data_IF_230693691014
#
_entry.id   IF_230693691014
#
_cell.length_a   1.000
_cell.length_b   1.000
_cell.length_c   1.000
_cell.angle_alpha   90.00
_cell.angle_beta   90.00
_cell.angle_gamma   90.00
#
_symmetry.space_group_name_H-M   'P 1'
#
loop_
_entity.id
_entity.type
_entity.pdbx_description
1 polymer ?
#
# COMPACT_ATOMS: atom_id res chain seq x y z
N UNK A 1 1.36 10.51 22.89
CA UNK A 1 1.70 10.49 21.76
C UNK A 1 0.53 9.80 20.62
N UNK A 2 -0.42 10.40 20.10
CA UNK A 2 -1.28 10.57 19.40
C UNK A 2 -0.70 9.21 18.75
N UNK A 3 -2.06 8.34 18.23
CA UNK A 3 -2.10 6.94 17.35
C UNK A 3 -2.02 8.10 15.72
N UNK A 4 -0.73 7.40 14.83
CA UNK A 4 -0.64 7.91 13.47
C UNK A 4 -1.83 7.91 12.60
N UNK A 5 -1.84 8.03 11.15
CA UNK A 5 -2.74 8.21 10.26
C UNK A 5 -2.49 7.66 9.06
N UNK A 6 -3.45 7.11 8.67
CA UNK A 6 -3.59 5.98 7.38
C UNK A 6 -4.16 6.93 5.89
N UNK A 7 -3.44 7.24 5.56
CA UNK A 7 -4.16 8.15 4.44
C UNK A 7 -4.02 7.31 2.81
N UNK A 8 -4.76 6.66 2.34
CA UNK A 8 -4.97 5.85 1.07
C UNK A 8 -5.18 6.84 -0.21
N UNK A 9 -4.65 6.44 -1.19
CA UNK A 9 -4.93 7.43 -2.40
C UNK A 9 -5.29 6.53 -3.61
N UNK A 10 -6.61 6.82 -4.47
CA UNK A 10 -7.47 5.92 -5.05
C UNK A 10 -7.65 6.38 -6.33
N UNK A 11 -7.90 5.87 -7.13
CA UNK A 11 -7.99 5.69 -8.77
C UNK A 11 -7.29 5.00 -9.80
N UNK A 12 -7.38 5.50 -11.26
CA UNK A 12 -7.29 4.40 -12.12
C UNK A 12 -5.61 4.39 -12.25
N UNK A 13 -5.05 3.53 -13.41
CA UNK A 13 -3.42 3.72 -13.56
C UNK A 13 -3.24 4.74 -14.32
N UNK A 14 -2.16 5.45 -14.11
CA UNK A 14 -1.63 7.00 -14.65
C UNK A 14 -2.46 8.03 -14.17
N UNK A 15 -3.51 7.96 -13.45
CA UNK A 15 -3.72 8.99 -12.30
C UNK A 15 -2.97 9.75 -11.71
N UNK A 16 -2.16 9.41 -11.53
CA UNK A 16 -0.80 10.64 -11.03
C UNK A 16 -0.85 9.85 -9.38
N UNK A 17 -1.30 9.09 -8.41
CA UNK A 17 -1.29 8.54 -7.17
C UNK A 17 0.09 8.56 -6.65
N UNK A 18 0.76 7.71 -7.19
CA UNK A 18 2.11 7.36 -6.69
C UNK A 18 3.09 8.88 -6.77
N UNK A 19 2.73 9.97 -7.69
CA UNK A 19 3.39 11.06 -7.67
C UNK A 19 2.73 12.00 -6.25
N UNK A 20 1.65 11.65 -6.20
CA UNK A 20 0.34 12.70 -5.17
C UNK A 20 1.08 12.24 -4.21
N UNK A 21 1.48 10.69 -3.52
CA UNK A 21 1.44 10.26 -2.39
C UNK A 21 2.72 10.73 -1.42
N UNK A 22 3.76 10.41 -2.87
CA UNK A 22 5.44 10.85 -2.67
C UNK A 22 5.26 12.66 -2.37
N UNK A 23 5.03 12.88 -3.26
CA UNK A 23 5.19 14.41 -2.93
C UNK A 23 3.66 14.73 -1.22
N UNK A 24 2.98 14.26 -0.98
CA UNK A 24 2.43 14.55 0.48
C UNK A 24 3.82 13.76 1.15
N UNK A 25 4.16 12.76 1.02
CA UNK A 25 5.36 12.47 2.50
C UNK A 25 6.51 13.49 2.68
N UNK A 26 6.91 14.18 1.14
CA UNK A 26 7.91 14.93 1.25
C UNK A 26 7.35 16.38 2.03
N UNK A 27 5.85 16.90 1.49
CA UNK A 27 5.67 17.96 2.47
C UNK A 27 5.27 17.83 3.56
N UNK A 28 5.07 16.23 4.43
CA UNK A 28 5.10 16.48 5.66
C UNK A 28 6.26 16.35 5.83
N UNK A 29 6.84 15.48 5.77
CA UNK A 29 8.40 15.58 6.13
C UNK A 29 8.92 17.42 6.57
N UNK A 30 9.13 18.10 5.79
CA UNK A 30 9.59 19.29 5.23
C UNK A 30 8.89 20.01 6.60
N UNK A 31 7.30 19.40 7.28
CA UNK A 31 6.82 20.02 8.31
C UNK A 31 7.18 19.51 9.65
N UNK A 32 8.20 18.51 9.65
CA UNK A 32 8.39 17.64 10.98
C UNK A 32 7.66 16.41 11.38
N UNK A 33 6.76 16.28 10.26
CA UNK A 33 5.92 14.94 10.54
C UNK A 33 6.72 13.81 10.07
N UNK A 34 6.73 12.28 11.05
CA UNK A 34 6.99 11.23 10.32
C UNK A 34 5.73 10.95 9.66
N UNK A 35 6.40 10.72 7.90
CA UNK A 35 5.76 10.33 7.40
C UNK A 35 6.81 9.03 6.09
N UNK A 36 5.32 8.10 5.76
CA UNK A 36 6.37 7.54 4.85
C UNK A 36 5.67 6.74 3.93
N UNK A 37 5.88 6.03 2.81
CA UNK A 37 5.25 6.08 1.33
C UNK A 37 4.96 4.29 1.49
N UNK A 38 4.09 3.58 1.51
CA UNK A 38 3.98 2.29 1.01
C UNK A 38 2.66 1.87 0.09
N UNK A 39 2.71 1.27 -0.05
CA UNK A 39 1.79 0.77 -1.43
C UNK A 39 1.41 -0.92 -1.78
N UNK A 40 0.07 -1.42 -2.35
CA UNK A 40 -0.58 -2.47 -2.52
C UNK A 40 -0.71 -2.88 -4.64
N UNK A 41 -0.44 -3.81 -4.32
CA UNK A 41 0.53 -4.73 -4.13
C UNK A 41 2.06 -4.81 -3.61
N UNK A 42 2.38 -5.76 -2.21
CA UNK A 42 3.56 -5.29 -1.60
C UNK A 42 4.79 -6.12 -1.93
N UNK A 43 5.75 -6.18 -2.12
CA UNK A 43 6.83 -6.87 -2.31
C UNK A 43 7.06 -8.01 -1.23
N UNK A 44 6.15 -8.50 -0.70
CA UNK A 44 5.97 -9.51 0.03
C UNK A 44 5.11 -10.83 -0.65
N UNK A 45 5.61 -11.89 0.06
CA UNK A 45 5.47 -13.08 -0.71
C UNK A 45 4.38 -12.96 -1.13
N UNK A 46 3.48 -12.76 -0.93
CA UNK A 46 1.81 -12.63 -1.21
C UNK A 46 1.65 -11.82 -2.72
N UNK A 47 2.26 -10.61 -2.64
CA UNK A 47 2.03 -9.26 -3.53
C UNK A 47 3.24 -9.62 -4.63
N UNK A 48 4.13 -10.16 -5.00
CA UNK A 48 5.15 -10.68 -5.43
C UNK A 48 4.23 -11.96 -6.54
N UNK A 49 3.33 -13.04 -5.46
CA UNK A 49 2.60 -13.69 -6.36
C UNK A 49 1.45 -13.03 -7.16
N UNK A 50 0.62 -12.01 -6.60
CA UNK A 50 -0.15 -11.10 -8.04
C UNK A 50 0.50 -10.48 -8.42
N UNK A 51 1.68 -9.61 -8.44
CA UNK A 51 2.23 -9.34 -9.65
C UNK A 51 3.01 -9.74 -10.77
N UNK A 52 3.57 -10.62 -10.13
CA UNK A 52 4.27 -11.42 -10.95
C UNK A 52 3.95 -13.07 -12.02
N UNK A 53 2.76 -13.34 -11.48
CA UNK A 53 2.08 -14.24 -11.84
C UNK A 53 0.89 -13.93 -12.03
N UNK A 54 -0.11 -13.78 -11.28
CA UNK A 54 -1.70 -13.52 -11.04
C UNK A 54 -2.44 -12.23 -12.64
N UNK A 55 -1.49 -11.32 -12.09
CA UNK A 55 -1.78 -9.60 -12.68
C UNK A 55 -1.37 -10.05 -14.14
N UNK A 56 -0.38 -11.01 -14.47
CA UNK A 56 -0.02 -10.90 -16.08
C UNK A 56 -1.01 -12.47 -16.49
N UNK A 57 -2.02 -13.08 -15.90
CA UNK A 57 -2.74 -13.86 -16.66
C UNK A 57 -3.56 -13.30 -17.84
N UNK A 58 -3.63 -13.74 -18.98
CA UNK A 58 -4.96 -13.23 -19.90
C UNK A 58 -6.03 -13.35 -19.28
N UNK A 59 -6.52 -14.30 -18.82
CA UNK A 59 -7.63 -14.63 -18.22
C UNK A 59 -7.69 -14.98 -16.83
N UNK A 60 -8.04 -14.67 -15.93
CA UNK A 60 -8.35 -14.62 -14.47
C UNK A 60 -9.59 -14.75 -13.61
N UNK A 61 -9.47 -15.51 -12.48
CA UNK A 61 -11.43 -15.19 -11.49
C UNK A 61 -11.08 -14.20 -10.94
N UNK A 62 -11.84 -13.14 -10.96
CA UNK A 62 -12.08 -11.80 -10.23
C UNK A 62 -11.87 -12.03 -8.76
N UNK A 63 -12.89 -12.90 -8.12
CA UNK A 63 -13.05 -13.85 -6.65
C UNK A 63 -11.35 -14.06 -6.33
N UNK A 64 -10.85 -14.82 -7.39
CA UNK A 64 -9.52 -15.13 -7.14
C UNK A 64 -8.21 -13.95 -7.00
N UNK A 65 -8.26 -13.34 -7.80
CA UNK A 65 -7.66 -11.76 -7.55
C UNK A 65 -8.08 -11.19 -6.38
N UNK A 66 -9.17 -10.87 -6.01
CA UNK A 66 -9.78 -10.25 -4.76
C UNK A 66 -9.11 -10.67 -3.82
N UNK A 67 -9.63 -12.30 -3.45
CA UNK A 67 -8.63 -13.48 -2.29
C UNK A 67 -7.18 -12.71 -2.31
N UNK A 68 -6.68 -12.82 -3.23
CA UNK A 68 -5.06 -12.85 -3.18
C UNK A 68 -4.77 -11.21 -2.82
N UNK A 69 -5.17 -10.31 -3.32
CA UNK A 69 -5.30 -8.93 -2.69
C UNK A 69 -5.57 -8.87 -1.39
N UNK A 70 -6.52 -9.18 -0.77
CA UNK A 70 -7.19 -9.13 0.62
C UNK A 70 -5.73 -10.24 1.29
N UNK A 71 -5.43 -11.18 1.32
CA UNK A 71 -4.57 -11.75 1.90
C UNK A 71 -2.87 -10.89 2.18
N UNK A 72 -2.50 -10.21 0.64
CA UNK A 72 -1.29 -9.20 0.82
C UNK A 72 -1.58 -8.11 1.35
N UNK A 73 -2.40 -7.63 1.23
CA UNK A 73 -3.61 -6.61 2.70
C UNK A 73 -3.41 -7.15 3.81
N UNK A 74 -3.73 -8.02 4.28
CA UNK A 74 -3.21 -8.83 5.67
C UNK A 74 -2.31 -8.46 6.22
N UNK A 75 -1.41 -9.18 5.15
CA UNK A 75 0.17 -9.20 5.65
C UNK A 75 0.54 -8.10 5.76
N UNK A 76 0.47 -6.90 4.87
CA UNK A 76 0.67 -5.35 4.48
C UNK A 76 0.49 -4.88 6.01
N UNK A 77 -0.94 -4.55 6.42
CA UNK A 77 -1.22 -4.11 7.78
C UNK A 77 -0.38 -4.92 8.43
N UNK A 78 -0.55 -5.80 9.09
CA UNK A 78 0.35 -6.51 10.50
C UNK A 78 1.67 -6.72 10.23
N UNK A 79 2.45 -6.18 9.06
CA UNK A 79 3.81 -6.04 9.09
C UNK A 79 4.26 -4.56 9.37
N UNK A 80 3.44 -3.95 8.43
CA UNK A 80 4.35 -2.65 8.11
C UNK A 80 3.37 -1.36 8.97
N UNK A 81 2.18 -1.20 8.35
CA UNK A 81 0.85 -0.59 8.68
C UNK A 81 0.66 -0.19 10.09
N UNK A 82 -0.07 -1.41 10.86
CA UNK A 82 -0.03 -1.14 12.27
C UNK A 82 1.24 -1.14 13.27
N UNK A 83 2.07 -1.43 12.49
CA UNK A 83 3.25 -0.97 13.40
C UNK A 83 3.67 0.29 13.73
N UNK A 84 3.35 0.95 12.20
CA UNK A 84 4.00 2.31 12.16
C UNK A 84 3.32 3.17 12.65
N UNK A 85 1.73 3.02 12.44
CA UNK A 85 0.33 3.83 13.17
C UNK A 85 0.94 4.12 14.58
N UNK A 86 1.10 2.97 15.32
CA UNK A 86 1.43 2.93 16.31
C UNK A 86 2.98 4.18 17.16
N UNK A 87 3.84 3.85 16.28
CA UNK A 87 4.65 4.58 16.27
C UNK A 87 4.37 6.58 15.90
N UNK A 88 3.36 6.33 15.76
CA UNK A 88 2.82 7.85 15.41
C UNK A 88 3.40 8.53 13.78
N UNK A 89 3.50 7.37 13.12
CA UNK A 89 3.56 8.03 11.35
C UNK A 89 2.16 8.40 10.69
#
# INVERSE_FOLDING_TARGET
MGEGKLIAFEGLNGSGKTTQACLLVEALKARGFKACYTCEPTYWRVGDLLRLHVLRLKRRSPVYEALLFAADRYEHLAREVRPRLRRGY
#
